data_IF_355385068533
#
_entry.id   IF_355385068533
#
_cell.length_a   1.000
_cell.length_b   1.000
_cell.length_c   1.000
_cell.angle_alpha   90.00
_cell.angle_beta   90.00
_cell.angle_gamma   90.00
#
_symmetry.space_group_name_H-M   'P 1'
#
loop_
_entity.id
_entity.type
_entity.pdbx_description
1 polymer ?
#
# COMPACT_ATOMS: atom_id res chain seq x y z
N UNK A 1 13.42 -11.89 9.75
CA UNK A 1 13.83 -11.30 8.26
C UNK A 1 13.93 -9.84 8.38
N UNK A 2 15.62 -9.70 8.48
CA UNK A 2 15.70 -8.37 8.32
C UNK A 2 15.59 -7.41 7.46
N UNK A 3 14.83 -7.10 6.70
CA UNK A 3 15.21 -5.95 5.27
C UNK A 3 15.53 -4.43 5.61
N UNK A 4 17.50 -4.66 5.36
CA UNK A 4 18.02 -3.97 5.89
C UNK A 4 17.99 -2.99 4.30
N UNK A 5 17.26 -2.00 4.69
CA UNK A 5 17.22 -0.84 3.41
C UNK A 5 18.52 0.00 3.67
N UNK A 6 19.84 0.21 3.18
CA UNK A 6 20.74 1.36 3.63
C UNK A 6 20.82 2.08 2.42
N UNK A 7 20.10 2.91 1.77
CA UNK A 7 20.73 3.98 0.74
C UNK A 7 22.21 4.64 1.31
N UNK A 8 22.78 4.59 0.59
CA UNK A 8 23.80 4.95 0.59
C UNK A 8 24.62 6.63 0.29
N UNK A 9 23.39 7.02 -0.50
CA UNK A 9 23.01 8.53 -0.96
C UNK A 9 21.83 9.35 -0.44
N UNK A 10 21.21 8.50 0.82
CA UNK A 10 20.49 9.43 1.53
C UNK A 10 21.49 10.10 2.64
N UNK A 11 21.01 11.75 2.68
CA UNK A 11 21.64 13.04 3.05
C UNK A 11 21.31 12.55 4.92
N UNK A 12 21.04 11.40 5.67
CA UNK A 12 20.45 11.38 6.87
C UNK A 12 19.55 11.97 7.39
N UNK A 13 19.46 12.10 8.45
CA UNK A 13 17.97 12.65 9.15
C UNK A 13 18.81 13.78 10.64
N UNK A 14 18.21 14.83 11.25
CA UNK A 14 18.51 15.13 12.30
C UNK A 14 17.58 14.64 13.35
N UNK A 15 18.58 14.86 14.75
CA UNK A 15 17.32 14.08 15.96
C UNK A 15 15.91 14.74 15.36
N UNK A 16 15.79 16.19 15.44
CA UNK A 16 14.54 16.71 15.38
C UNK A 16 13.88 16.16 14.55
N UNK A 17 14.42 15.49 12.93
CA UNK A 17 13.17 15.00 11.73
C UNK A 17 13.43 13.75 12.38
N UNK A 18 14.21 12.99 12.74
CA UNK A 18 14.01 11.47 13.40
C UNK A 18 12.79 11.53 14.55
N UNK A 19 12.55 11.87 15.16
CA UNK A 19 11.38 12.45 16.26
C UNK A 19 10.03 12.11 15.63
N UNK A 20 9.94 13.02 14.36
CA UNK A 20 8.77 13.53 13.79
C UNK A 20 8.52 12.51 12.53
N UNK A 21 9.52 11.68 12.44
CA UNK A 21 9.36 10.86 10.97
C UNK A 21 7.91 9.47 10.72
N UNK A 22 7.41 9.65 11.82
CA UNK A 22 6.75 8.71 11.94
C UNK A 22 4.92 9.46 12.49
N UNK A 23 4.71 10.62 12.37
CA UNK A 23 3.85 11.83 12.26
C UNK A 23 3.14 11.38 10.82
N UNK A 24 1.65 11.23 10.85
CA UNK A 24 1.04 11.47 9.93
C UNK A 24 1.50 12.60 8.81
N UNK A 25 1.77 12.68 7.62
CA UNK A 25 1.83 14.03 6.71
C UNK A 25 3.48 14.93 6.96
N UNK A 26 4.29 14.14 7.91
CA UNK A 26 5.32 14.92 8.05
C UNK A 26 6.34 14.20 6.48
N UNK A 27 6.39 15.44 6.45
CA UNK A 27 7.50 15.07 4.77
C UNK A 27 8.69 16.34 5.00
N UNK A 28 10.13 15.89 4.46
CA UNK A 28 11.33 16.82 4.24
C UNK A 28 11.02 17.36 3.04
N UNK A 29 10.87 16.28 1.96
CA UNK A 29 10.28 16.70 0.53
C UNK A 29 9.68 17.88 -0.18
N UNK A 30 10.24 18.52 -1.17
CA UNK A 30 9.69 19.95 -1.52
C UNK A 30 7.75 19.43 -1.65
N UNK A 31 7.17 20.33 -1.82
CA UNK A 31 5.76 20.14 -2.13
C UNK A 31 5.40 19.53 -3.51
N UNK A 32 4.65 18.34 -3.12
CA UNK A 32 4.39 17.19 -4.32
C UNK A 32 5.21 15.99 -4.06
N UNK A 33 6.20 15.71 -3.79
CA UNK A 33 6.96 14.63 -4.13
C UNK A 33 7.17 13.67 -2.84
N UNK A 34 5.75 13.77 -2.06
CA UNK A 34 6.01 12.98 -0.83
C UNK A 34 4.87 13.19 0.09
N UNK A 35 3.91 12.28 -0.09
CA UNK A 35 2.66 12.27 1.35
C UNK A 35 2.79 12.31 2.54
N UNK A 36 4.53 11.84 3.36
CA UNK A 36 4.55 12.01 4.20
C UNK A 36 3.71 10.68 5.27
N UNK A 37 3.02 9.65 4.74
CA UNK A 37 2.25 9.17 4.64
C UNK A 37 3.08 7.52 5.19
N UNK A 38 3.76 7.00 4.43
CA UNK A 38 4.20 6.16 4.27
C UNK A 38 5.05 5.61 5.58
N UNK A 39 5.91 5.96 6.51
CA UNK A 39 6.41 5.71 7.64
C UNK A 39 5.67 5.45 8.30
N UNK A 40 4.48 6.67 8.53
CA UNK A 40 3.55 6.23 9.61
C UNK A 40 2.76 5.47 9.54
N UNK A 41 2.32 4.67 8.19
CA UNK A 41 1.58 3.34 7.94
C UNK A 41 2.36 2.21 8.31
N UNK A 42 3.97 2.32 8.06
CA UNK A 42 4.37 0.84 8.66
C UNK A 42 4.50 1.24 9.66
N UNK A 43 4.99 2.01 10.47
CA UNK A 43 4.63 1.69 12.31
C UNK A 43 3.37 1.31 12.82
N UNK A 44 2.39 2.27 12.17
CA UNK A 44 0.95 1.50 12.70
C UNK A 44 0.93 0.11 12.49
N UNK A 45 1.41 -0.29 11.08
CA UNK A 45 0.93 -1.82 10.84
C UNK A 45 2.24 -2.60 11.77
N UNK A 46 3.52 -2.38 12.10
CA UNK A 46 3.99 -2.86 12.82
C UNK A 46 3.60 -3.26 14.52
N UNK A 47 3.43 -1.56 15.17
CA UNK A 47 2.66 -1.94 16.35
C UNK A 47 1.53 -2.73 16.64
N UNK A 48 0.67 -2.57 15.33
CA UNK A 48 -0.47 -3.54 15.12
C UNK A 48 -0.43 -4.70 15.40
N UNK A 49 0.90 -5.68 15.47
CA UNK A 49 1.17 -6.96 15.09
C UNK A 49 2.55 -6.89 16.45
N UNK A 50 2.17 -5.70 17.37
CA UNK A 50 3.09 -5.88 18.45
C UNK A 50 4.42 -5.83 18.45
N UNK A 51 4.94 -5.24 17.37
CA UNK A 51 6.04 -4.64 16.81
C UNK A 51 6.67 -3.45 17.22
N UNK A 52 7.75 -3.04 16.93
CA UNK A 52 9.02 -1.62 16.90
C UNK A 52 9.40 -1.37 15.46
N UNK A 53 9.65 -0.68 15.39
CA UNK A 53 10.84 0.19 14.65
C UNK A 53 11.77 1.08 14.94
N UNK A 54 13.21 0.13 14.83
CA UNK A 54 14.10 0.85 15.12
C UNK A 54 14.91 2.00 14.40
N UNK A 55 15.73 2.86 14.16
CA UNK A 55 15.91 4.02 13.09
C UNK A 55 16.99 3.85 13.65
N UNK A 56 18.63 3.93 12.89
CA UNK A 56 20.12 4.53 13.01
C UNK A 56 19.85 5.62 11.58
N UNK A 57 20.42 6.46 11.98
CA UNK A 57 20.68 7.90 11.18
C UNK A 57 21.67 8.80 12.08
N UNK A 58 22.46 8.93 10.84
CA UNK A 58 23.10 10.69 10.86
C UNK A 58 23.24 11.30 9.74
N UNK A 59 23.36 12.54 9.80
CA UNK A 59 23.58 13.37 8.28
C UNK A 59 24.91 12.70 7.84
N UNK A 60 24.60 12.92 6.61
CA UNK A 60 25.69 12.36 5.72
C UNK A 60 26.10 11.04 5.62
N UNK A 61 25.17 10.33 6.36
CA UNK A 61 25.85 8.45 6.31
C UNK A 61 24.25 7.93 5.86
N UNK A 62 23.16 8.68 5.81
CA UNK A 62 21.99 7.66 5.40
C UNK A 62 21.19 7.52 6.71
N UNK A 63 20.41 6.03 6.21
CA UNK A 63 19.31 6.19 7.38
C UNK A 63 19.02 4.66 7.43
N UNK A 64 18.92 3.54 8.24
CA UNK A 64 18.59 2.11 8.09
C UNK A 64 17.23 2.12 8.83
N UNK A 65 16.39 1.44 8.60
CA UNK A 65 15.25 1.32 9.61
C UNK A 65 15.17 -0.36 9.50
N UNK A 66 15.02 -0.99 11.16
CA UNK A 66 14.89 -1.99 11.29
C UNK A 66 13.61 -2.61 12.13
N UNK A 67 12.99 -3.09 10.98
CA UNK A 67 11.17 -3.58 11.88
C UNK A 67 11.73 -4.84 12.75
N UNK A 68 11.21 -4.83 13.94
CA UNK A 68 11.10 -5.99 14.54
C UNK A 68 9.77 -6.08 15.15
N UNK A 69 8.98 -7.89 14.75
CA UNK A 69 8.02 -8.23 15.37
C UNK A 69 8.10 -9.45 16.46
N UNK A 70 7.48 -9.42 17.27
CA UNK A 70 7.34 -11.02 18.51
C UNK A 70 7.42 -11.65 17.56
N UNK A 71 8.61 -12.49 17.48
CA UNK A 71 8.21 -14.29 17.07
C UNK A 71 7.38 -15.51 17.89
N UNK A 72 5.92 -16.07 17.10
CA UNK A 72 5.71 -16.85 17.61
C UNK A 72 5.79 -18.32 17.61
N UNK A 73 6.64 -19.04 18.47
CA UNK A 73 7.69 -20.37 18.43
C UNK A 73 6.90 -21.36 18.04
N UNK A 74 5.31 -21.19 17.57
CA UNK A 74 4.10 -22.18 16.97
C UNK A 74 4.30 -21.58 15.69
N UNK A 75 4.91 -21.01 14.91
CA UNK A 75 4.91 -21.20 13.13
C UNK A 75 6.02 -21.63 12.78
N UNK A 76 5.77 -23.01 12.24
CA UNK A 76 6.75 -24.06 11.93
C UNK A 76 7.76 -22.27 10.67
N UNK A 77 9.45 -22.27 10.89
CA UNK A 77 10.10 -21.69 9.69
C UNK A 77 9.16 -22.14 8.41
N UNK A 78 9.17 -21.15 7.20
CA UNK A 78 8.45 -21.38 6.01
C UNK A 78 9.27 -22.69 5.16
N UNK A 79 8.88 -23.92 4.88
CA UNK A 79 9.76 -24.51 4.69
C UNK A 79 9.67 -24.22 3.11
N UNK A 80 10.54 -23.78 2.64
CA UNK A 80 11.18 -23.23 1.62
C UNK A 80 9.68 -22.53 0.39
N UNK A 81 8.90 -21.65 0.88
CA UNK A 81 7.55 -20.66 0.27
C UNK A 81 7.69 -21.56 -1.04
N UNK A 82 6.90 -22.37 -1.42
CA UNK A 82 6.31 -23.04 -2.27
C UNK A 82 5.18 -22.23 -2.61
N UNK A 83 5.84 -21.18 -4.13
CA UNK A 83 5.47 -19.74 -4.60
C UNK A 83 3.38 -20.45 -4.29
N UNK A 84 3.06 -19.76 -3.53
CA UNK A 84 1.22 -20.17 -3.74
C UNK A 84 1.11 -19.76 -4.91
N UNK A 85 0.79 -20.69 -5.96
CA UNK A 85 0.38 -20.51 -7.30
C UNK A 85 -0.86 -19.61 -6.73
N UNK A 86 -0.42 -18.04 -7.25
CA UNK A 86 -2.21 -17.76 -6.95
C UNK A 86 -2.51 -18.37 -8.71
N UNK A 87 -3.86 -18.76 -8.73
CA UNK A 87 -4.83 -19.30 -9.73
C UNK A 87 -4.44 -18.34 -10.63
N UNK A 88 -4.15 -19.22 -11.63
CA UNK A 88 -3.71 -18.76 -13.14
C UNK A 88 -4.43 -17.80 -13.59
N UNK A 89 -6.03 -18.09 -13.52
CA UNK A 89 -6.78 -17.21 -13.68
C UNK A 89 -7.17 -16.06 -11.58
N UNK A 90 -6.26 -14.77 -11.82
CA UNK A 90 -6.37 -13.71 -10.81
C UNK A 90 -8.01 -14.14 -10.63
N UNK A 91 -8.03 -13.75 -9.15
CA UNK A 91 -9.39 -13.44 -8.84
C UNK A 91 -10.50 -12.95 -9.53
N UNK A 92 -10.08 -11.66 -9.79
CA UNK A 92 -10.83 -11.08 -10.97
C UNK A 92 -11.60 -11.77 -11.99
N UNK A 93 -11.06 -12.68 -12.80
CA UNK A 93 -11.34 -13.40 -13.94
C UNK A 93 -11.76 -12.99 -14.97
N UNK A 94 -10.82 -11.58 -15.50
CA UNK A 94 -11.47 -10.66 -16.27
C UNK A 94 -12.23 -9.48 -16.34
N UNK A 95 -13.06 -9.77 -15.28
CA UNK A 95 -14.01 -8.86 -14.98
C UNK A 95 -13.87 -7.40 -15.15
N UNK A 96 -14.51 -6.43 -15.30
CA UNK A 96 -14.46 -4.85 -15.34
C UNK A 96 -14.86 -4.21 -14.09
N UNK A 97 -14.37 -3.44 -13.52
CA UNK A 97 -14.07 -2.37 -12.18
C UNK A 97 -14.20 -0.91 -12.53
N UNK A 98 -15.23 -0.33 -12.63
CA UNK A 98 -15.03 0.95 -12.67
C UNK A 98 -14.61 1.71 -11.33
N UNK A 99 -13.87 2.05 -11.24
CA UNK A 99 -12.78 3.10 -9.69
C UNK A 99 -13.37 4.35 -10.03
N UNK A 100 -13.93 4.88 -9.08
CA UNK A 100 -13.85 6.44 -9.08
C UNK A 100 -13.51 7.29 -7.83
N UNK A 101 -12.64 7.93 -7.59
CA UNK A 101 -11.91 8.42 -6.61
C UNK A 101 -11.29 9.47 -6.62
N UNK A 102 -11.07 10.87 -5.86
CA UNK A 102 -11.15 12.01 -6.07
C UNK A 102 -9.52 12.06 -6.08
N UNK A 103 -8.81 11.28 -4.92
CA UNK A 103 -7.38 11.40 -5.01
C UNK A 103 -6.70 10.29 -6.17
N UNK A 104 -5.75 11.17 -7.01
CA UNK A 104 -5.36 10.07 -8.07
C UNK A 104 -4.16 9.50 -7.47
N UNK A 105 -3.68 9.50 -5.90
CA UNK A 105 -2.95 8.53 -5.47
C UNK A 105 -4.08 7.20 -5.37
N UNK A 106 -4.45 7.81 -4.39
CA UNK A 106 -5.93 6.18 -3.80
C UNK A 106 -6.09 5.54 -5.72
N UNK A 107 -6.63 6.22 -6.95
CA UNK A 107 -6.41 5.90 -7.85
C UNK A 107 -5.00 4.75 -8.03
N UNK A 108 -4.28 5.68 -8.31
CA UNK A 108 -3.19 4.68 -8.97
C UNK A 108 -2.42 3.33 -8.08
N UNK A 109 -2.70 3.74 -6.83
CA UNK A 109 -2.95 2.33 -5.95
C UNK A 109 -3.65 1.50 -5.93
N UNK A 110 -5.28 1.64 -6.16
CA UNK A 110 -6.02 0.51 -6.22
C UNK A 110 -5.91 0.10 -7.75
N UNK A 111 -5.53 0.56 -8.91
CA UNK A 111 -5.28 0.53 -10.06
C UNK A 111 -4.64 -0.50 -10.14
N UNK A 112 -3.52 -0.69 -10.00
CA UNK A 112 -2.28 -1.75 -9.55
C UNK A 112 -2.86 -2.83 -8.97
N UNK A 113 -3.68 -2.69 -7.70
CA UNK A 113 -3.98 -3.87 -6.66
C UNK A 113 -4.83 -4.60 -7.67
N UNK A 114 -5.96 -4.27 -8.38
CA UNK A 114 -7.04 -4.75 -8.82
C UNK A 114 -6.35 -5.36 -9.72
N UNK A 115 -5.81 -4.47 -10.85
CA UNK A 115 -5.22 -4.84 -12.16
C UNK A 115 -4.28 -6.41 -11.69
N UNK A 116 -3.56 -6.24 -10.85
CA UNK A 116 -2.89 -7.41 -10.41
C UNK A 116 -3.15 -9.03 -10.02
N UNK A 117 -4.72 -8.56 -9.54
CA UNK A 117 -5.94 -9.32 -8.98
C UNK A 117 -6.72 -9.80 -10.34
N UNK A 118 -6.18 -9.39 -11.80
CA UNK A 118 -6.78 -10.12 -12.63
C UNK A 118 -8.12 -9.70 -13.30
N UNK A 119 -8.46 -7.90 -12.64
CA UNK A 119 -9.65 -7.20 -13.23
C UNK A 119 -9.01 -6.49 -13.92
N UNK A 120 -9.81 -5.89 -15.15
CA UNK A 120 -10.07 -4.42 -15.85
C UNK A 120 -10.59 -3.24 -15.54
N UNK A 121 -9.21 -2.82 -15.22
CA UNK A 121 -9.88 -1.15 -14.15
C UNK A 121 -10.03 -0.71 -15.28
N UNK A 122 -10.78 0.71 -15.11
CA UNK A 122 -11.32 1.83 -15.63
C UNK A 122 -11.60 3.03 -14.46
N UNK A 123 -10.42 3.60 -14.71
CA UNK A 123 -10.10 4.55 -13.15
C UNK A 123 -10.99 6.18 -13.85
N UNK A 124 -11.27 7.06 -12.71
CA UNK A 124 -11.90 8.34 -12.95
C UNK A 124 -11.80 8.95 -11.60
N UNK A 125 -11.14 9.96 -11.76
CA UNK A 125 -11.18 10.74 -10.76
C UNK A 125 -13.06 12.16 -10.50
N UNK A 126 -13.53 11.95 -11.33
CA UNK A 126 -15.26 12.41 -11.06
C UNK A 126 -15.50 11.38 -11.51
N UNK A 127 -17.36 11.38 -10.13
CA UNK A 127 -18.15 10.58 -10.70
C UNK A 127 -18.79 10.55 -11.91
N UNK A 128 -19.05 12.14 -12.64
CA UNK A 128 -20.07 12.59 -13.88
C UNK A 128 -19.23 11.92 -15.13
N UNK A 129 -18.13 11.65 -14.57
CA UNK A 129 -17.24 11.57 -16.06
C UNK A 129 -16.57 9.53 -16.08
N UNK A 130 -17.16 9.05 -14.87
CA UNK A 130 -17.26 7.68 -14.74
C UNK A 130 -18.63 7.12 -15.47
N UNK A 131 -19.22 7.85 -14.74
CA UNK A 131 -21.01 7.43 -14.76
C UNK A 131 -21.13 7.82 -16.99
N UNK A 132 -20.92 8.50 -17.56
CA UNK A 132 -20.39 9.08 -18.88
C UNK A 132 -19.73 7.95 -19.49
N UNK A 133 -18.85 6.91 -19.23
CA UNK A 133 -17.98 6.17 -19.57
C UNK A 133 -18.63 5.11 -19.15
N UNK A 134 -19.58 4.85 -18.78
CA UNK A 134 -20.00 3.15 -18.27
C UNK A 134 -21.05 2.58 -19.46
N UNK A 135 -20.65 3.02 -20.51
CA UNK A 135 -21.32 2.49 -21.70
C UNK A 135 -21.99 1.27 -21.58
N UNK A 136 -23.56 1.17 -21.19
CA UNK A 136 -24.06 -0.14 -22.10
C UNK A 136 -23.62 -1.42 -21.27
N UNK A 137 -23.99 -2.06 -20.70
CA UNK A 137 -24.52 -3.14 -20.15
C UNK A 137 -24.87 -2.85 -18.30
N UNK A 138 -25.83 -2.52 -17.91
CA UNK A 138 -26.64 -3.14 -17.05
C UNK A 138 -28.24 -3.46 -16.84
N UNK A 139 -28.31 -4.69 -17.83
CA UNK A 139 -29.82 -5.12 -17.64
C UNK A 139 -29.80 -6.19 -16.88
N UNK A 140 -30.38 -6.38 -15.33
CA UNK A 140 -30.82 -7.60 -15.13
C UNK A 140 -30.08 -7.83 -13.82
N UNK A 141 -29.56 -7.55 -12.54
CA UNK A 141 -29.70 -8.02 -11.53
C UNK A 141 -30.89 -6.77 -10.74
N UNK A 142 -32.26 -7.58 -10.99
CA UNK A 142 -33.68 -6.46 -10.20
C UNK A 142 -33.79 -7.73 -10.15
N UNK A 143 -33.31 -8.87 -9.17
CA UNK A 143 -34.62 -9.97 -8.46
C UNK A 143 -35.06 -9.32 -7.04
N UNK A 144 -36.28 -8.51 -7.42
CA UNK A 144 -37.06 -7.93 -5.87
C UNK A 144 -37.58 -9.50 -4.85
N UNK A 145 -37.72 -8.80 -4.26
CA UNK A 145 -38.16 -9.54 -2.86
C UNK A 145 -38.39 -11.15 -2.72
N UNK A 146 -37.73 -11.78 -1.46
CA UNK A 146 -38.13 -12.80 -0.40
C UNK A 146 -38.08 -12.52 0.57
N UNK A 147 -39.53 -11.22 1.26
CA UNK A 147 -40.05 -12.11 2.40
C UNK A 147 -41.54 -11.38 1.64
#
# INVERSE_FOLDING_TARGET
MSILSKRPDGGGMSAETRNRIFEPFFTTKPVGRGSGFGLAVADGVIRGYGGAIEVETALGTGSAFSPYLPADDAVPAPASAAKAELPKAGLGGGRRVLLVDDDPMVLGILSRILGRAGYRVTSHGDPVEALAARGGAHSALQEPGLW
#
